data_IF_334617197203
#
_entry.id   IF_334617197203
#
_cell.length_a   1.000
_cell.length_b   1.000
_cell.length_c   1.000
_cell.angle_alpha   90.00
_cell.angle_beta   90.00
_cell.angle_gamma   90.00
#
_symmetry.space_group_name_H-M   'P 1'
#
loop_
_entity.id
_entity.type
_entity.pdbx_description
1 polymer ?
#
# COMPACT_ATOMS: atom_id res chain seq x y z
N UNK A 1 -3.91 22.55 -13.97
CA UNK A 1 -2.74 22.61 -15.12
C UNK A 1 -1.89 21.53 -15.50
N UNK A 2 -1.60 20.92 -16.26
CA UNK A 2 -0.83 19.99 -16.26
C UNK A 2 -1.64 18.78 -16.42
N UNK A 3 -3.07 18.07 -16.29
CA UNK A 3 -3.16 16.83 -16.57
C UNK A 3 -4.06 16.43 -17.94
N UNK A 4 -4.23 17.11 -18.63
CA UNK A 4 -4.83 16.89 -19.78
C UNK A 4 -3.97 17.78 -21.44
N UNK A 5 -3.36 16.60 -21.84
CA UNK A 5 -2.83 17.13 -23.16
C UNK A 5 -2.26 15.47 -23.67
N UNK A 6 -3.57 14.65 -24.38
CA UNK A 6 -2.80 14.60 -26.00
C UNK A 6 -1.72 13.18 -26.30
N UNK A 7 -2.17 12.70 -26.30
CA UNK A 7 -1.57 11.14 -27.20
C UNK A 7 -0.81 10.39 -27.38
N UNK A 8 -0.40 9.16 -26.62
CA UNK A 8 -0.49 8.01 -27.56
C UNK A 8 -1.35 6.80 -26.39
N UNK A 9 -1.80 5.68 -27.07
CA UNK A 9 -2.88 5.07 -26.89
C UNK A 9 -2.81 4.35 -25.88
N UNK A 10 -4.05 4.58 -25.05
CA UNK A 10 -4.53 3.15 -23.69
C UNK A 10 -3.79 3.66 -22.43
N UNK A 11 -3.05 4.15 -22.17
CA UNK A 11 -2.90 4.31 -20.49
C UNK A 11 -3.41 5.42 -20.09
N UNK A 12 -4.74 5.23 -19.61
CA UNK A 12 -5.86 5.68 -18.64
C UNK A 12 -4.91 5.33 -17.41
N UNK A 13 -5.32 6.69 -16.87
CA UNK A 13 -4.52 6.73 -15.02
C UNK A 13 -5.70 7.05 -14.00
N UNK A 14 -5.81 6.00 -12.75
CA UNK A 14 -7.19 6.28 -11.82
C UNK A 14 -6.27 6.98 -10.58
N UNK A 15 -6.78 8.21 -10.68
CA UNK A 15 -5.98 8.82 -9.68
C UNK A 15 -7.24 9.43 -8.50
N UNK A 16 -6.80 9.63 -7.41
CA UNK A 16 -7.90 9.91 -6.25
C UNK A 16 -7.52 10.87 -4.94
N UNK A 17 -8.12 11.43 -4.90
CA UNK A 17 -7.36 12.38 -3.74
C UNK A 17 -8.31 13.16 -2.67
N UNK A 18 -7.99 13.24 -1.28
CA UNK A 18 -8.36 13.54 -0.23
C UNK A 18 -7.92 15.06 0.32
N UNK A 19 -8.73 15.80 0.57
CA UNK A 19 -8.62 17.18 1.26
C UNK A 19 -9.15 17.16 2.68
N UNK A 20 -7.84 17.71 3.70
CA UNK A 20 -8.15 18.02 5.11
C UNK A 20 -9.32 19.50 5.41
N UNK A 21 -9.45 19.49 6.29
CA UNK A 21 -10.80 20.64 7.25
C UNK A 21 -10.07 21.78 6.68
N UNK A 22 -8.99 22.26 6.19
CA UNK A 22 -8.45 23.35 5.15
C UNK A 22 -8.34 23.41 3.60
N UNK A 23 -9.40 22.63 3.35
CA UNK A 23 -9.06 22.30 1.74
C UNK A 23 -7.80 22.15 1.16
N UNK A 24 -6.84 22.18 1.88
CA UNK A 24 -5.41 21.09 1.35
C UNK A 24 -5.38 20.08 1.17
N UNK A 25 -4.98 19.74 0.15
CA UNK A 25 -4.56 18.41 -0.31
C UNK A 25 -3.85 17.54 0.17
N UNK A 26 -4.75 16.46 1.21
CA UNK A 26 -3.95 15.74 2.11
C UNK A 26 -3.69 14.58 1.39
N UNK A 27 -4.42 13.39 0.78
CA UNK A 27 -3.58 11.74 0.17
C UNK A 27 -3.86 12.24 -1.34
N UNK A 28 -3.08 11.06 -2.08
CA UNK A 28 -3.14 10.87 -3.24
C UNK A 28 -3.23 9.40 -3.46
N UNK A 29 -3.97 9.07 -4.19
CA UNK A 29 -4.03 7.63 -4.48
C UNK A 29 -4.05 8.06 -6.17
N UNK A 30 -2.62 6.52 -6.74
CA UNK A 30 -2.58 6.38 -7.92
C UNK A 30 -2.57 5.35 -8.43
N UNK A 31 -2.82 4.70 -9.88
CA UNK A 31 -2.45 3.47 -10.14
C UNK A 31 -2.85 3.56 -11.77
N UNK A 32 -2.27 2.47 -12.06
CA UNK A 32 -2.45 2.12 -14.09
C UNK A 32 -3.78 2.05 -13.42
N UNK A 33 -4.64 2.64 -14.63
CA UNK A 33 -6.03 2.56 -15.15
C UNK A 33 -7.13 1.87 -15.92
N UNK A 34 -6.15 0.93 -16.57
CA UNK A 34 -6.50 0.16 -17.73
C UNK A 34 -7.24 -0.09 -17.56
N UNK A 35 -8.73 -0.07 -18.49
CA UNK A 35 -10.03 -0.53 -18.15
C UNK A 35 -10.29 -1.82 -18.01
N UNK A 36 -9.00 -2.73 -18.56
CA UNK A 36 -9.50 -4.15 -17.84
C UNK A 36 -9.25 -4.42 -16.24
N UNK A 37 -8.40 -3.67 -15.48
CA UNK A 37 -8.04 -3.81 -14.05
C UNK A 37 -8.98 -4.05 -13.43
N UNK A 38 -10.27 -2.88 -13.47
CA UNK A 38 -11.58 -3.09 -12.70
C UNK A 38 -11.90 -4.97 -12.10
N UNK A 39 -11.64 -5.30 -13.02
CA UNK A 39 -12.01 -6.79 -12.84
C UNK A 39 -10.54 -8.00 -12.93
N UNK A 40 -9.36 -7.40 -13.47
CA UNK A 40 -8.43 -8.31 -13.55
C UNK A 40 -7.61 -8.69 -12.21
N UNK A 41 -6.94 -7.36 -11.87
CA UNK A 41 -6.16 -7.26 -10.64
C UNK A 41 -6.73 -7.92 -9.30
N UNK A 42 -6.71 -9.59 -8.95
CA UNK A 42 -6.81 -9.70 -7.62
C UNK A 42 -7.53 -9.88 -7.08
N UNK A 43 -7.29 -11.67 -6.72
CA UNK A 43 -8.29 -12.01 -5.36
C UNK A 43 -7.03 -12.71 -4.71
N UNK A 44 -6.17 -12.87 -5.03
CA UNK A 44 -5.04 -14.26 -4.17
C UNK A 44 -4.47 -13.36 -2.68
N UNK A 45 -3.49 -12.23 -3.89
CA UNK A 45 -2.46 -11.97 -2.68
C UNK A 45 -2.06 -10.32 -2.60
N UNK A 46 -2.50 -9.70 -1.72
CA UNK A 46 -1.78 -8.38 -1.67
C UNK A 46 -0.80 -7.82 -0.71
N UNK A 47 0.21 -7.25 -1.43
CA UNK A 47 1.54 -7.01 -0.56
C UNK A 47 1.58 -5.10 -0.54
N UNK A 48 1.79 -5.12 0.67
CA UNK A 48 1.42 -3.78 1.41
C UNK A 48 3.17 -3.23 1.39
N UNK A 49 4.03 -2.45 0.87
CA UNK A 49 5.35 -2.05 1.76
C UNK A 49 5.00 -0.21 2.01
N UNK A 50 5.06 0.17 2.89
CA UNK A 50 5.69 1.48 3.36
C UNK A 50 6.80 2.20 2.92
N UNK A 51 7.69 2.91 2.35
CA UNK A 51 8.53 3.67 1.92
C UNK A 51 8.90 4.85 2.94
N UNK A 52 9.23 4.39 3.88
CA UNK A 52 9.46 6.07 5.02
C UNK A 52 9.89 7.08 4.39
N UNK A 53 8.87 7.65 4.12
CA UNK A 53 9.53 9.49 4.21
C UNK A 53 10.72 9.88 3.45
N UNK A 54 11.10 9.30 2.44
CA UNK A 54 11.90 9.72 1.47
C UNK A 54 11.56 10.54 0.21
N UNK A 55 10.90 11.24 0.21
CA UNK A 55 10.35 12.07 -0.93
C UNK A 55 10.96 13.47 -0.22
N UNK A 56 10.50 14.80 -0.41
CA UNK A 56 11.38 16.01 0.06
C UNK A 56 10.01 16.96 0.96
N UNK A 57 8.95 16.31 0.69
CA UNK A 57 8.01 16.38 1.73
C UNK A 57 7.79 15.58 3.12
N UNK A 58 8.61 14.51 3.26
CA UNK A 58 8.86 13.77 4.15
C UNK A 58 7.60 12.90 4.34
N UNK A 59 6.68 12.83 3.80
CA UNK A 59 5.32 12.57 3.69
C UNK A 59 5.66 10.39 3.24
N UNK A 60 4.12 9.73 4.13
CA UNK A 60 4.52 8.42 3.72
C UNK A 60 4.39 8.38 2.86
N UNK A 61 4.98 7.27 1.58
CA UNK A 61 4.84 6.86 0.27
C UNK A 61 4.62 5.28 0.62
N UNK A 62 3.28 4.81 0.33
CA UNK A 62 2.61 3.44 0.52
C UNK A 62 2.56 3.15 -0.96
N UNK A 63 3.17 1.66 -1.54
CA UNK A 63 3.51 0.81 -2.31
C UNK A 63 2.57 -0.36 -1.94
N UNK A 64 1.11 -0.38 -3.03
CA UNK A 64 0.57 -1.77 -2.97
C UNK A 64 0.88 -2.47 -4.12
N UNK A 65 1.15 -3.82 -4.16
CA UNK A 65 1.31 -4.66 -5.30
C UNK A 65 0.66 -5.97 -4.99
N UNK A 66 0.00 -5.91 -6.22
CA UNK A 66 -0.67 -7.48 -6.62
C UNK A 66 -0.41 -8.17 -7.63
N UNK A 67 -0.36 -9.52 -7.65
CA UNK A 67 -0.19 -10.45 -9.13
C UNK A 67 -1.20 -11.55 -9.80
N UNK A 68 -1.85 -10.66 -10.92
CA UNK A 68 -3.39 -10.77 -11.06
C UNK A 68 -3.30 -12.58 -11.76
N UNK A 69 -4.62 -13.06 -12.10
CA UNK A 69 -5.04 -14.48 -12.54
C UNK A 69 -4.27 -14.57 -13.82
N UNK A 70 -3.65 -14.03 -14.31
CA UNK A 70 -2.50 -13.48 -15.45
C UNK A 70 -0.82 -13.68 -15.25
N UNK A 71 -0.68 -13.59 -13.69
CA UNK A 71 0.94 -13.17 -13.18
C UNK A 71 1.14 -11.83 -13.90
N UNK A 72 0.26 -11.30 -13.83
CA UNK A 72 0.63 -9.74 -14.21
C UNK A 72 0.80 -8.84 -12.95
N UNK A 73 1.67 -8.11 -12.44
CA UNK A 73 2.17 -7.30 -11.63
C UNK A 73 1.06 -6.01 -11.63
N UNK A 74 0.32 -5.83 -10.97
CA UNK A 74 -0.32 -4.25 -10.82
C UNK A 74 0.13 -3.45 -9.67
N UNK A 75 0.23 -2.50 -9.49
CA UNK A 75 1.09 -1.45 -8.54
C UNK A 75 0.50 -0.30 -8.66
N UNK A 76 -0.16 0.05 -7.00
CA UNK A 76 -0.97 1.23 -7.01
C UNK A 76 0.19 2.14 -6.19
N UNK A 77 0.51 3.40 -5.98
CA UNK A 77 0.98 4.40 -5.40
C UNK A 77 0.32 5.31 -4.60
N UNK A 78 0.87 5.26 -3.14
CA UNK A 78 -0.18 6.43 -2.84
C UNK A 78 1.12 7.37 -1.73
N UNK A 79 0.30 8.69 -1.53
CA UNK A 79 1.18 9.44 -0.83
C UNK A 79 -0.09 9.94 -0.14
N UNK A 80 0.64 9.64 1.53
CA UNK A 80 -0.16 10.04 2.95
C UNK A 80 0.08 11.24 3.39
N UNK A 81 -0.49 12.20 4.05
CA UNK A 81 -0.52 13.48 5.07
C UNK A 81 0.34 12.56 5.88
N UNK A 82 -0.62 11.50 6.77
CA UNK A 82 -0.12 10.88 8.19
C UNK A 82 -0.25 9.12 7.95
N UNK A 83 0.33 8.86 8.97
CA UNK A 83 0.29 7.29 9.23
C UNK A 83 -0.59 6.59 10.16
N UNK A 84 -2.01 7.19 10.16
CA UNK A 84 -3.06 6.85 11.05
C UNK A 84 -3.89 5.68 10.81
N UNK A 85 -4.55 5.41 11.59
CA UNK A 85 -5.68 4.06 11.42
C UNK A 85 -6.67 5.12 10.30
N UNK A 86 -7.09 5.96 10.31
CA UNK A 86 -7.80 6.65 9.33
C UNK A 86 -7.72 7.12 7.74
N UNK A 87 -6.08 7.37 7.88
CA UNK A 87 -5.82 7.61 6.35
C UNK A 87 -5.59 6.23 5.96
N UNK A 88 -5.01 4.91 6.60
CA UNK A 88 -5.25 3.84 6.22
C UNK A 88 -6.74 3.29 5.83
N UNK A 89 -7.14 3.72 6.49
CA UNK A 89 -9.28 3.27 5.79
C UNK A 89 -9.55 3.70 4.82
N UNK A 90 -9.26 5.26 4.43
CA UNK A 90 -9.20 6.02 3.12
C UNK A 90 -8.66 5.05 1.87
N UNK A 91 -7.39 4.69 2.16
CA UNK A 91 -6.59 3.89 1.28
C UNK A 91 -7.16 2.59 0.77
N UNK A 92 -7.59 2.03 1.83
CA UNK A 92 -7.94 0.84 1.74
C UNK A 92 -9.32 0.71 0.90
N UNK A 93 -10.37 1.63 1.46
CA UNK A 93 -10.91 2.20 0.55
C UNK A 93 -11.50 2.00 -0.94
N UNK A 94 -10.48 2.84 -1.31
CA UNK A 94 -10.24 3.71 -2.11
C UNK A 94 -9.50 2.00 -3.10
N UNK A 95 -8.91 1.50 -2.75
CA UNK A 95 -7.30 0.58 -3.20
C UNK A 95 -8.98 -0.68 -3.58
N UNK A 96 -10.17 -1.17 -2.62
CA UNK A 96 -11.23 -1.67 -3.01
C UNK A 96 -12.31 -1.38 -3.97
N UNK A 97 -12.41 0.21 -4.17
CA UNK A 97 -13.38 0.60 -5.16
C UNK A 97 -12.48 0.61 -6.78
N UNK A 98 -11.24 0.21 -6.54
CA UNK A 98 -10.81 0.95 -7.51
C UNK A 98 -10.33 -1.14 -8.42
N UNK A 99 -10.55 -1.63 -7.15
CA UNK A 99 -10.70 -3.37 -7.63
C UNK A 99 -12.01 -3.77 -8.14
N UNK A 100 -13.08 -3.17 -8.05
CA UNK A 100 -14.24 -3.52 -8.58
C UNK A 100 -15.19 -4.28 -7.09
N UNK A 101 -14.88 -4.07 -5.58
CA UNK A 101 -15.07 -4.23 -4.84
C UNK A 101 -14.89 -5.46 -4.29
N UNK A 102 -14.13 -6.41 -5.00
CA UNK A 102 -13.17 -7.54 -4.70
C UNK A 102 -11.78 -6.98 -3.50
N UNK A 103 -12.31 -8.18 -2.41
CA UNK A 103 -11.73 -8.39 -1.37
C UNK A 103 -10.52 -9.58 -1.98
N UNK A 104 -9.14 -9.03 -1.32
CA UNK A 104 -7.97 -10.11 -1.29
C UNK A 104 -8.44 -11.56 -0.76
N UNK A 105 -7.92 -12.45 -0.89
CA UNK A 105 -7.89 -13.62 0.20
C UNK A 105 -6.31 -12.93 1.27
N UNK A 106 -5.67 -13.18 1.09
CA UNK A 106 -4.11 -12.75 1.48
C UNK A 106 -3.63 -11.49 1.76
N UNK A 107 -3.38 -10.61 3.23
CA UNK A 107 -2.75 -9.65 2.75
C UNK A 107 -1.26 -9.94 3.15
N UNK A 108 -0.30 -9.30 2.59
CA UNK A 108 1.33 -9.24 3.49
C UNK A 108 1.50 -7.78 3.87
N UNK A 109 1.96 -7.10 5.02
CA UNK A 109 2.13 -5.88 4.95
C UNK A 109 4.04 -6.22 5.88
N UNK A 110 4.53 -4.85 6.44
CA UNK A 110 5.36 -5.02 7.07
C UNK A 110 5.38 -4.68 8.59
N UNK A 111 4.12 -4.61 8.94
CA UNK A 111 3.78 -5.01 10.45
C UNK A 111 3.14 -3.81 10.85
N UNK A 112 3.30 -2.67 10.37
CA UNK A 112 2.65 -1.57 11.10
C UNK A 112 1.23 -1.24 11.60
N UNK A 113 1.61 -1.21 12.60
CA UNK A 113 -0.22 -1.12 13.65
C UNK A 113 -1.55 -0.64 13.17
N UNK A 114 -1.15 1.01 13.35
CA UNK A 114 -2.33 1.60 12.04
C UNK A 114 -2.99 0.67 10.55
N UNK A 115 -1.63 0.34 9.96
CA UNK A 115 -2.29 -0.27 8.55
C UNK A 115 -2.93 -1.77 9.40
N UNK A 116 -2.35 -1.99 10.23
CA UNK A 116 -3.08 -3.70 10.87
C UNK A 116 -4.51 -3.40 11.23
N UNK A 117 -4.74 -2.35 12.25
CA UNK A 117 -5.94 -1.93 12.48
C UNK A 117 -6.53 -1.77 11.50
N UNK A 118 -6.33 -0.83 10.32
CA UNK A 118 -6.93 -0.72 9.49
C UNK A 118 -7.79 -1.73 8.62
N UNK A 119 -6.73 -3.28 8.48
CA UNK A 119 -7.14 -4.38 7.73
C UNK A 119 -7.74 -5.07 8.36
N UNK A 120 -7.76 -5.32 9.28
CA UNK A 120 -8.68 -5.99 10.54
C UNK A 120 -10.34 -5.09 10.28
N UNK A 121 -10.45 -3.82 10.29
CA UNK A 121 -12.03 -3.12 9.94
C UNK A 121 -12.01 -3.53 8.34
N UNK A 122 -11.37 -3.38 7.19
CA UNK A 122 -11.78 -3.25 5.91
C UNK A 122 -11.98 -4.98 5.54
N UNK A 123 -11.44 -5.49 6.16
CA UNK A 123 -10.31 -7.02 5.36
C UNK A 123 -10.91 -7.99 6.03
N UNK A 124 -12.15 -7.38 6.69
CA UNK A 124 -12.20 -8.85 7.70
C UNK A 124 -12.12 -10.52 7.33
N UNK A 125 -12.69 -10.70 6.23
CA UNK A 125 -12.07 -11.63 5.65
C UNK A 125 -10.41 -12.10 5.14
N UNK A 126 -10.12 -11.33 5.13
CA UNK A 126 -8.40 -11.59 4.23
C UNK A 126 -7.60 -12.35 5.61
N UNK A 127 -6.97 -13.04 5.13
CA UNK A 127 -5.49 -13.89 5.85
C UNK A 127 -4.29 -12.36 5.91
N UNK A 128 -4.30 -11.78 6.97
CA UNK A 128 -3.12 -10.97 7.46
C UNK A 128 -2.14 -11.38 7.69
N UNK A 129 -0.47 -11.01 7.00
CA UNK A 129 0.46 -11.87 7.76
C UNK A 129 1.45 -10.75 7.34
N UNK A 130 2.48 -10.96 8.34
CA UNK A 130 3.82 -9.83 8.17
C UNK A 130 4.18 -10.76 6.94
N UNK A 131 5.54 -9.22 6.17
CA UNK A 131 6.03 -9.76 5.09
C UNK A 131 7.53 -10.23 5.72
N UNK A 132 7.77 -11.51 4.78
CA UNK A 132 8.94 -12.26 5.55
C UNK A 132 10.20 -11.55 5.62
N UNK A 133 10.66 -10.17 4.63
CA UNK A 133 11.55 -9.17 5.05
C UNK A 133 11.83 -8.71 6.09
N UNK A 134 10.48 -8.55 7.09
CA UNK A 134 10.49 -7.58 8.07
C UNK A 134 11.07 -8.42 9.11
N UNK A 135 10.46 -10.01 8.83
CA UNK A 135 10.48 -10.79 9.99
C UNK A 135 12.32 -11.37 10.00
N UNK A 136 12.40 -11.13 8.92
CA UNK A 136 14.50 -11.79 8.99
C UNK A 136 14.61 -10.32 9.61
N UNK A 137 14.55 -9.19 9.01
CA UNK A 137 14.96 -7.54 9.62
C UNK A 137 15.09 -7.83 11.20
N UNK A 138 13.96 -7.75 11.37
CA UNK A 138 13.98 -8.15 13.28
C UNK A 138 14.55 -9.06 14.22
N UNK A 139 14.46 -10.50 13.03
CA UNK A 139 15.71 -11.44 14.15
C UNK A 139 16.70 -11.15 13.96
N UNK A 140 17.55 -10.39 12.50
CA UNK A 140 19.00 -10.28 12.17
C UNK A 140 19.13 -9.00 13.35
N UNK A 141 18.25 -8.05 13.52
CA UNK A 141 18.15 -6.65 14.64
C UNK A 141 18.51 -7.37 16.14
N UNK A 142 17.41 -8.17 16.74
CA UNK A 142 17.25 -8.54 18.08
C UNK A 142 17.99 -10.00 18.21
N UNK A 143 18.78 -11.17 17.54
CA UNK A 143 19.10 -12.10 17.94
C UNK A 143 20.79 -11.76 17.61
N UNK A 144 21.43 -10.67 16.67
CA UNK A 144 22.94 -10.61 17.00
C UNK A 144 23.58 -9.50 18.28
N UNK A 145 22.75 -9.36 19.07
CA UNK A 145 23.18 -8.89 19.97
C UNK A 145 23.72 -9.72 21.27
N UNK A 146 24.60 -10.71 21.44
CA UNK A 146 25.19 -10.66 21.97
C UNK A 146 26.39 -12.04 21.54
N UNK A 147 27.72 -11.10 21.32
CA UNK A 147 28.58 -12.03 21.84
C UNK A 147 29.45 -10.84 22.72
N UNK A 148 29.56 -10.46 23.65
CA UNK A 148 30.37 -9.33 24.59
C UNK A 148 31.13 -10.83 24.96
N UNK A 149 32.42 -10.56 24.29
CA UNK A 149 33.98 -11.68 24.94
C UNK A 149 33.97 -11.56 26.54
N UNK A 150 33.51 -12.20 27.06
CA UNK A 150 33.94 -12.07 28.57
C UNK A 150 35.71 -11.82 28.65
N UNK A 151 36.60 -10.26 29.06
CA UNK A 151 38.07 -10.70 29.58
C UNK A 151 37.62 -12.02 30.57
N UNK A 152 38.77 -13.13 29.77
CA UNK A 152 39.55 -13.97 30.97
C UNK A 152 40.94 -13.42 30.72
#
# INVERSE_FOLDING_TARGET
MYLQSNVYSEISFYCRFSTNEKDRLANIFWGDSHPLFKHRCFGDVLIFNSTYKTNAYAKPLVLFVGVNNHRVTCVFGVLLSDEIMQSYIWVLNTLIESMGHKHPISILTDGDEAMRQAINEIFTHSRHRIYGWHVSKDAFTHLHKKEKKSPF
#
